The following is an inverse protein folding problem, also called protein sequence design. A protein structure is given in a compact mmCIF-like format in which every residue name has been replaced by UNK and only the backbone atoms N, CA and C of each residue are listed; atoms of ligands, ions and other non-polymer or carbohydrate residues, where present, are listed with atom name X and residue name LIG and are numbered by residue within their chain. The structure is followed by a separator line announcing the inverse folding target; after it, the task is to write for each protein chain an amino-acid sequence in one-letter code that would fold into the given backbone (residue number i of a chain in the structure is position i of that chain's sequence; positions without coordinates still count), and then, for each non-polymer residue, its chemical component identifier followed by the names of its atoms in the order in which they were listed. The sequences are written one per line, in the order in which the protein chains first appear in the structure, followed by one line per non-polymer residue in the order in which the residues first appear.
data_IF_633393426879
#
_entry.id   IF_633393426879
#
_cell.length_a   1.000
_cell.length_b   1.000
_cell.length_c   1.000
_cell.angle_alpha   90.00
_cell.angle_beta   90.00
_cell.angle_gamma   90.00
#
_symmetry.space_group_name_H-M   'P 1'
#
loop_
_entity.id
_entity.type
_entity.pdbx_description
1 polymer ?
#
# COMPACT_ATOMS: atom_id res chain seq x y z
N UNK A 1 52.78 17.64 -1.60
CA UNK A 1 54.08 16.68 -2.31
C UNK A 1 53.09 15.05 -1.93
N UNK A 2 52.59 14.44 -2.61
CA UNK A 2 52.33 14.20 -4.21
C UNK A 2 51.28 13.36 -4.27
N UNK A 3 50.63 13.17 -5.45
CA UNK A 3 49.31 12.81 -6.56
C UNK A 3 50.39 11.33 -6.78
N UNK A 4 49.54 10.10 -6.94
CA UNK A 4 49.95 9.08 -7.64
C UNK A 4 48.92 8.12 -8.13
N UNK A 5 48.11 7.59 -9.22
CA UNK A 5 47.05 7.22 -9.49
C UNK A 5 46.41 6.16 -9.54
N UNK A 6 45.06 5.46 -9.23
CA UNK A 6 44.31 4.60 -10.10
C UNK A 6 44.82 4.21 -11.48
N UNK A 7 44.97 2.64 -11.31
CA UNK A 7 45.42 1.95 -12.86
C UNK A 7 44.50 0.74 -12.61
N UNK A 8 43.30 1.01 -13.61
CA UNK A 8 42.71 0.01 -14.71
C UNK A 8 42.49 -1.13 -14.12
N UNK A 9 41.17 -1.27 -14.12
CA UNK A 9 40.70 -2.94 -15.23
C UNK A 9 39.12 -2.92 -15.46
N UNK A 10 39.56 -2.63 -17.20
CA UNK A 10 38.58 -2.93 -17.84
C UNK A 10 37.75 -4.29 -18.18
N UNK A 11 37.13 -4.87 -17.70
CA UNK A 11 36.92 -6.08 -18.56
C UNK A 11 35.55 -6.03 -19.41
N UNK A 12 35.53 -5.86 -20.80
CA UNK A 12 34.19 -6.14 -21.32
C UNK A 12 34.44 -7.16 -21.70
N UNK A 13 32.96 -7.93 -21.47
CA UNK A 13 32.85 -9.59 -22.18
C UNK A 13 31.50 -9.47 -22.53
N UNK A 14 30.92 -8.76 -23.78
CA UNK A 14 29.93 -9.39 -24.22
C UNK A 14 29.78 -10.83 -24.30
N UNK A 15 28.58 -11.27 -24.09
CA UNK A 15 28.28 -12.74 -24.76
C UNK A 15 26.99 -12.88 -25.34
N UNK A 16 26.62 -12.45 -26.57
CA UNK A 16 25.39 -13.01 -27.08
C UNK A 16 25.12 -14.48 -27.19
N UNK A 17 23.63 -14.80 -27.09
CA UNK A 17 23.60 -16.01 -27.50
C UNK A 17 22.00 -16.21 -27.93
N UNK A 18 21.38 -15.93 -29.01
CA UNK A 18 20.37 -16.80 -29.58
C UNK A 18 20.01 -17.62 -29.47
N UNK A 19 18.95 -18.35 -29.37
CA UNK A 19 17.78 -19.35 -29.63
C UNK A 19 16.92 -19.96 -28.98
N UNK A 20 15.69 -20.10 -29.84
CA UNK A 20 14.78 -21.05 -29.17
C UNK A 20 12.84 -20.66 -29.62
N UNK A 21 13.12 -21.28 -30.99
CA UNK A 21 11.54 -21.23 -31.51
C UNK A 21 10.86 -22.59 -31.28
N UNK A 22 9.49 -22.28 -31.46
CA UNK A 22 8.03 -22.95 -31.92
C UNK A 22 7.75 -23.80 -30.71
N UNK A 23 6.04 -23.29 -30.64
CA UNK A 23 5.44 -24.58 -30.87
C UNK A 23 3.98 -24.16 -31.01
N UNK A 24 2.85 -24.47 -31.35
CA UNK A 24 1.75 -24.12 -31.78
C UNK A 24 0.86 -25.01 -31.11
N UNK A 25 -0.61 -24.73 -31.11
CA UNK A 25 -1.90 -25.34 -31.34
C UNK A 25 -2.56 -25.30 -29.76
N UNK A 26 -3.62 -25.70 -29.25
CA UNK A 26 -4.83 -26.12 -30.47
C UNK A 26 -5.64 -25.48 -29.72
N UNK A 27 -6.99 -24.82 -30.48
CA UNK A 27 -8.23 -24.03 -30.45
C UNK A 27 -9.78 -25.12 -30.27
N UNK A 28 -10.18 -24.27 -29.42
CA UNK A 28 -11.69 -24.49 -28.75
C UNK A 28 -12.71 -25.98 -28.24
N UNK A 29 -13.13 -25.68 -27.65
CA UNK A 29 -14.59 -26.02 -27.73
C UNK A 29 -15.66 -25.58 -26.67
N UNK A 30 -16.63 -24.75 -27.50
CA UNK A 30 -17.38 -24.11 -26.69
C UNK A 30 -18.50 -25.14 -26.84
N UNK A 31 -19.38 -25.43 -26.05
CA UNK A 31 -20.62 -26.63 -25.26
C UNK A 31 -21.25 -25.57 -24.19
N UNK A 32 -22.39 -24.88 -24.75
CA UNK A 32 -23.32 -24.36 -23.40
C UNK A 32 -24.58 -25.40 -23.63
N UNK A 33 -24.27 -25.68 -22.07
CA UNK A 33 -26.19 -26.30 -21.58
C UNK A 33 -26.53 -26.13 -20.43
N UNK A 34 -27.11 -25.55 -19.85
CA UNK A 34 -28.21 -25.50 -18.61
C UNK A 34 -29.10 -26.01 -19.15
N UNK A 35 -30.28 -25.90 -18.21
CA UNK A 35 -30.36 -26.35 -16.91
C UNK A 35 -31.41 -27.60 -16.35
N UNK A 36 -31.18 -28.47 -15.21
CA UNK A 36 -32.25 -29.18 -14.73
C UNK A 36 -32.47 -28.84 -13.56
N UNK A 37 -33.08 -27.97 -12.50
CA UNK A 37 -33.62 -27.94 -11.47
C UNK A 37 -35.10 -29.08 -11.28
N UNK A 38 -34.56 -30.18 -9.88
CA UNK A 38 -36.23 -30.29 -9.11
C UNK A 38 -36.15 -30.02 -7.89
N UNK A 39 -36.83 -29.02 -7.33
CA UNK A 39 -37.28 -29.23 -5.78
C UNK A 39 -37.72 -30.57 -4.98
N UNK A 40 -37.79 -31.18 -4.27
CA UNK A 40 -38.62 -31.99 -3.21
C UNK A 40 -38.20 -31.61 -1.80
N UNK A 41 -37.63 -31.56 -1.01
CA UNK A 41 -38.80 -31.60 0.29
C UNK A 41 -38.41 -33.01 1.02
N UNK A 42 -38.39 -32.99 2.34
CA UNK A 42 -38.86 -33.97 3.06
C UNK A 42 -37.16 -34.36 4.59
N UNK A 43 -37.31 -34.11 5.83
CA UNK A 43 -38.12 -34.11 6.55
C UNK A 43 -36.89 -34.67 7.99
N UNK A 44 -37.99 -33.81 8.92
CA UNK A 44 -37.02 -33.67 10.44
C UNK A 44 -36.85 -35.22 11.60
N UNK A 45 -35.72 -35.24 12.35
CA UNK A 45 -35.37 -35.62 13.32
C UNK A 45 -34.57 -35.20 14.47
N UNK A 46 -34.57 -34.19 15.09
CA UNK A 46 -34.10 -34.64 16.93
C UNK A 46 -33.34 -35.89 17.18
N UNK A 47 -32.00 -35.49 17.38
CA UNK A 47 -32.19 -35.53 18.91
C UNK A 47 -31.92 -36.18 19.88
N UNK A 48 -31.00 -36.77 20.87
CA UNK A 48 -29.74 -35.83 21.62
C UNK A 48 -29.00 -36.76 22.33
N UNK A 49 -27.10 -36.22 22.63
CA UNK A 49 -26.41 -36.80 23.86
C UNK A 49 -25.25 -36.20 24.41
N UNK A 50 -25.38 -35.65 25.20
CA UNK A 50 -24.35 -35.05 26.24
C UNK A 50 -23.59 -35.87 27.11
N UNK A 51 -22.39 -35.26 26.58
CA UNK A 51 -21.03 -35.49 27.80
C UNK A 51 -20.17 -34.68 27.91
N UNK A 52 -19.61 -34.39 28.84
CA UNK A 52 -18.22 -33.28 29.43
C UNK A 52 -17.68 -34.60 30.52
N UNK A 53 -16.20 -34.57 30.72
CA UNK A 53 -15.48 -33.68 30.61
C UNK A 53 -13.74 -34.16 30.18
N UNK A 54 -13.00 -33.33 30.41
CA UNK A 54 -11.94 -33.14 31.74
C UNK A 54 -10.74 -32.42 30.72
N UNK A 55 -9.83 -31.36 31.32
CA UNK A 55 -8.53 -30.82 31.60
C UNK A 55 -7.59 -31.11 30.14
N UNK A 56 -6.77 -30.06 30.24
CA UNK A 56 -5.79 -29.75 30.16
C UNK A 56 -4.69 -29.60 28.98
N UNK A 57 -4.19 -28.48 28.97
CA UNK A 57 -2.94 -27.39 29.12
C UNK A 57 -2.53 -26.30 28.69
N UNK A 58 -1.62 -25.92 29.02
CA UNK A 58 -1.58 -24.51 28.83
C UNK A 58 -1.06 -24.19 27.23
N UNK A 59 -1.70 -22.98 26.69
CA UNK A 59 -1.49 -22.13 25.77
C UNK A 59 -1.53 -20.87 25.97
N UNK A 60 -0.03 -20.45 25.87
CA UNK A 60 0.27 -18.88 26.13
C UNK A 60 -0.43 -18.04 24.91
N UNK A 61 -1.29 -17.03 25.55
CA UNK A 61 -2.29 -16.21 24.56
C UNK A 61 -1.43 -15.40 24.42
N UNK A 62 -1.11 -15.17 23.17
CA UNK A 62 -0.44 -13.82 22.73
C UNK A 62 -1.70 -13.01 22.58
N UNK A 63 -1.57 -11.79 23.54
CA UNK A 63 -2.77 -10.94 23.36
C UNK A 63 -2.91 -10.00 22.29
N UNK A 64 -3.37 -10.55 21.70
CA UNK A 64 -4.28 -9.56 20.48
C UNK A 64 -5.14 -8.96 20.74
N UNK A 65 -5.17 -7.33 21.47
CA UNK A 65 -5.82 -6.84 21.55
C UNK A 65 -6.92 -6.45 20.80
N UNK A 66 -7.72 -7.16 19.86
CA UNK A 66 -8.76 -6.94 19.15
C UNK A 66 -10.05 -5.82 20.62
N UNK A 67 -9.69 -4.70 20.33
CA UNK A 67 -10.83 -3.86 20.82
C UNK A 67 -12.50 -3.53 19.95
N UNK A 68 -12.67 -4.09 21.22
CA UNK A 68 -14.34 -4.26 20.70
C UNK A 68 -14.81 -3.40 20.58
N UNK A 69 -15.80 -3.41 19.65
CA UNK A 69 -17.19 -2.13 18.93
C UNK A 69 -17.36 -1.24 19.96
N UNK A 70 -17.01 0.01 20.25
CA UNK A 70 -18.02 0.86 20.79
C UNK A 70 -18.22 2.23 19.85
N UNK A 71 -19.48 2.06 19.30
CA UNK A 71 -20.23 2.72 18.66
C UNK A 71 -20.03 3.81 19.23
N UNK A 72 -19.21 4.72 18.46
CA UNK A 72 -18.68 6.16 18.78
C UNK A 72 -19.14 6.95 17.35
N UNK A 73 -20.10 7.62 17.01
CA UNK A 73 -20.42 8.10 15.91
C UNK A 73 -19.77 9.37 16.06
N UNK A 74 -18.05 8.91 14.70
CA UNK A 74 -17.38 10.00 15.33
C UNK A 74 -17.53 10.92 14.34
N UNK A 75 -17.48 12.72 14.63
CA UNK A 75 -17.96 13.48 13.70
C UNK A 75 -16.87 13.33 12.37
N UNK A 76 -17.78 13.66 11.05
CA UNK A 76 -17.36 13.73 10.08
C UNK A 76 -16.56 14.69 9.62
N UNK A 77 -15.78 15.25 10.07
CA UNK A 77 -14.87 16.41 9.43
C UNK A 77 -13.45 16.64 10.15
N UNK A 78 -12.53 15.24 9.99
CA UNK A 78 -11.26 16.01 9.28
C UNK A 78 -10.94 15.10 8.31
N UNK A 79 -11.63 16.23 7.16
CA UNK A 79 -11.06 16.65 5.93
C UNK A 79 -10.09 17.08 5.58
N UNK A 80 -8.80 17.00 5.59
CA UNK A 80 -7.41 17.36 5.81
C UNK A 80 -8.03 18.15 4.24
N UNK A 81 -7.81 19.10 4.37
CA UNK A 81 -7.95 20.35 2.92
C UNK A 81 -6.72 19.54 1.87
N UNK A 82 -7.34 19.81 0.86
CA UNK A 82 -5.90 19.77 -0.36
C UNK A 82 -5.62 21.19 -0.66
N UNK A 83 -4.25 20.40 -0.66
CA UNK A 83 -3.67 21.46 -1.23
C UNK A 83 -2.30 21.19 -3.14
N UNK A 84 -1.86 21.63 -3.63
CA UNK A 84 -1.44 21.60 -4.42
C UNK A 84 0.13 20.91 -4.09
N UNK A 85 0.54 19.69 -4.84
CA UNK A 85 1.71 19.37 -4.77
C UNK A 85 3.15 19.88 -4.41
N UNK A 86 3.88 19.97 -3.49
CA UNK A 86 4.72 20.55 -3.75
C UNK A 86 6.07 20.08 -3.04
N UNK A 87 6.90 19.63 -3.91
CA UNK A 87 8.15 18.78 -4.22
C UNK A 87 9.27 19.12 -3.28
N UNK A 88 9.06 20.50 -2.87
CA UNK A 88 10.03 20.76 -2.12
C UNK A 88 9.20 20.63 -0.75
N UNK A 89 8.11 19.87 -0.35
CA UNK A 89 7.46 19.65 1.33
C UNK A 89 6.07 18.82 1.46
N UNK A 90 6.67 17.39 -0.05
CA UNK A 90 6.30 16.78 -0.25
C UNK A 90 5.34 15.83 1.17
N UNK A 91 3.45 15.96 0.47
CA UNK A 91 2.87 16.04 1.91
C UNK A 91 1.72 14.62 1.42
N UNK A 92 1.00 14.09 2.02
CA UNK A 92 -0.20 12.62 1.75
C UNK A 92 -1.01 13.32 2.82
N UNK A 93 -2.15 13.44 2.51
CA UNK A 93 -3.34 13.67 3.66
C UNK A 93 -2.80 14.67 4.53
N UNK A 94 -1.88 15.55 4.09
CA UNK A 94 -1.48 16.76 4.81
C UNK A 94 -0.60 16.55 5.79
N UNK A 95 0.07 15.30 5.76
CA UNK A 95 1.17 14.39 6.68
C UNK A 95 2.34 14.32 5.84
N UNK A 96 3.64 15.09 6.32
CA UNK A 96 4.91 14.82 5.88
C UNK A 96 6.14 13.83 6.40
N UNK A 97 6.94 13.53 5.82
CA UNK A 97 8.15 12.57 6.47
C UNK A 97 8.49 12.97 7.58
N UNK A 98 8.50 14.18 7.75
CA UNK A 98 9.17 14.94 9.08
C UNK A 98 8.06 15.07 10.07
N UNK A 99 7.08 14.74 9.83
CA UNK A 99 5.73 15.31 10.98
C UNK A 99 5.86 14.26 12.22
N UNK A 100 5.63 14.19 13.31
CA UNK A 100 5.19 13.50 14.53
C UNK A 100 4.17 12.44 14.57
N UNK A 101 4.08 11.53 15.29
CA UNK A 101 2.75 10.63 15.55
C UNK A 101 2.05 11.96 16.24
N UNK A 102 2.20 12.78 17.05
CA UNK A 102 1.62 13.12 18.06
C UNK A 102 1.01 14.45 16.85
N UNK A 103 1.00 15.30 16.08
CA UNK A 103 1.35 16.30 15.10
C UNK A 103 -0.17 15.53 14.24
N UNK A 104 0.29 13.88 13.72
CA UNK A 104 -0.93 13.82 13.27
C UNK A 104 -2.24 13.17 13.67
N UNK A 105 -2.37 12.30 14.94
CA UNK A 105 -3.26 12.53 15.89
C UNK A 105 -3.91 14.13 16.36
N UNK A 106 -3.22 15.16 16.61
CA UNK A 106 -3.92 16.70 16.56
C UNK A 106 -4.29 16.60 15.20
N UNK A 107 -4.22 16.84 14.08
CA UNK A 107 -4.93 16.62 12.91
C UNK A 107 -6.08 15.83 12.76
N UNK A 108 -6.08 14.32 12.73
CA UNK A 108 -6.61 13.31 12.48
C UNK A 108 -7.50 12.76 13.79
N UNK A 109 -6.93 12.83 14.66
CA UNK A 109 -7.83 11.85 15.87
C UNK A 109 -6.54 10.56 16.35
N UNK A 110 -8.00 10.19 16.93
CA UNK A 110 -7.01 8.39 17.22
C UNK A 110 -7.32 7.82 16.02
N UNK A 111 -6.34 6.84 15.44
CA UNK A 111 -6.62 5.73 14.33
C UNK A 111 -7.86 4.95 14.78
N UNK A 112 -7.95 4.00 13.74
CA UNK A 112 -9.25 3.02 13.95
C UNK A 112 -8.45 1.89 14.35
N UNK A 113 -7.25 1.56 14.15
CA UNK A 113 -6.37 -0.05 14.85
C UNK A 113 -5.00 1.00 14.52
N UNK A 114 -3.96 0.21 15.21
CA UNK A 114 -2.38 0.41 15.25
C UNK A 114 -1.98 -0.95 15.81
N UNK A 115 -0.79 -1.60 15.05
CA UNK A 115 0.20 -3.01 15.18
C UNK A 115 1.29 -2.31 14.81
N UNK A 116 2.59 -3.09 15.21
CA UNK A 116 3.78 -3.48 14.91
C UNK A 116 4.59 -3.92 14.12
N UNK A 117 5.18 -3.45 12.47
CA UNK A 117 5.62 -4.30 11.97
C UNK A 117 7.29 -4.31 12.52
N UNK A 118 7.28 -6.10 12.22
CA UNK A 118 8.66 -5.99 12.25
C UNK A 118 9.85 -6.17 11.58
N UNK A 119 10.62 -4.69 11.46
CA UNK A 119 11.07 -4.37 10.53
C UNK A 119 12.59 -4.49 11.39
N UNK A 120 14.03 -4.08 10.55
CA UNK A 120 15.12 -3.94 11.37
C UNK A 120 15.26 -3.30 12.54
N UNK A 121 14.19 -1.55 11.70
CA UNK A 121 13.97 -1.28 12.92
C UNK A 121 12.20 -0.95 12.94
N UNK A 122 11.54 -1.36 14.09
CA UNK A 122 10.17 -1.61 13.96
C UNK A 122 9.11 -0.52 13.44
N UNK A 123 8.70 -0.88 12.83
CA UNK A 123 7.32 0.32 12.77
C UNK A 123 6.03 0.52 13.16
N UNK A 124 5.77 1.10 13.78
CA UNK A 124 4.36 1.71 14.15
C UNK A 124 2.92 1.98 13.18
N UNK A 125 2.61 1.14 13.00
CA UNK A 125 1.25 1.76 12.09
C UNK A 125 0.40 1.74 12.78
N UNK A 126 0.03 3.01 12.31
CA UNK A 126 -1.48 3.73 12.80
C UNK A 126 -2.63 3.48 11.56
N UNK A 127 -3.35 2.90 11.26
CA UNK A 127 -4.79 2.65 10.08
C UNK A 127 -5.86 3.88 10.30
N UNK A 128 -5.96 4.67 9.49
CA UNK A 128 -6.91 5.47 9.70
C UNK A 128 -8.88 5.36 8.78
N UNK A 129 -9.70 5.50 8.35
CA UNK A 129 -10.51 5.64 7.36
C UNK A 129 -9.62 6.11 6.27
N UNK A 130 -9.42 5.08 5.12
CA UNK A 130 -9.15 5.33 3.32
C UNK A 130 -7.64 5.39 3.88
N UNK A 131 -6.77 5.58 4.66
CA UNK A 131 -4.74 5.63 4.80
C UNK A 131 -4.25 5.13 5.72
N UNK A 132 -3.54 5.25 6.18
CA UNK A 132 -2.75 4.87 7.12
C UNK A 132 -1.33 5.44 6.76
N UNK A 133 -0.36 5.13 8.02
CA UNK A 133 1.14 5.81 8.47
C UNK A 133 1.61 4.97 9.29
N UNK A 134 3.11 4.34 8.82
CA UNK A 134 4.08 4.02 9.36
C UNK A 134 5.02 4.86 10.16
N UNK A 135 5.41 5.24 11.43
CA UNK A 135 6.68 5.91 12.25
C UNK A 135 7.04 4.76 13.22
N UNK A 136 8.84 5.51 13.01
CA UNK A 136 9.68 4.34 14.55
C UNK A 136 9.57 4.96 15.48
N UNK A 137 10.36 4.51 16.67
CA UNK A 137 9.98 5.08 18.18
C UNK A 137 10.57 6.28 18.30
N UNK A 138 11.59 6.73 17.06
CA UNK A 138 11.85 8.21 17.46
C UNK A 138 10.79 9.32 16.66
N UNK A 139 9.71 8.68 16.32
CA UNK A 139 8.56 9.42 15.70
C UNK A 139 8.93 9.80 14.05
N UNK A 140 9.93 9.29 13.57
CA UNK A 140 10.38 9.47 12.40
C UNK A 140 9.34 8.99 11.38
N UNK A 141 8.08 9.31 10.53
CA UNK A 141 7.73 8.48 9.33
C UNK A 141 8.31 8.54 8.25
N UNK A 142 7.62 7.16 8.64
CA UNK A 142 8.50 6.12 7.03
C UNK A 142 7.89 6.06 5.90
N UNK A 143 6.80 6.00 5.89
CA UNK A 143 5.51 6.42 5.06
C UNK A 143 4.25 7.18 5.74
N UNK A 144 3.62 7.35 4.38
CA UNK A 144 2.01 7.61 4.38
C UNK A 144 1.49 6.75 3.18
N UNK A 145 0.41 6.27 3.22
CA UNK A 145 -0.08 5.62 1.88
C UNK A 145 -1.73 5.91 2.13
N UNK A 146 -2.07 6.17 0.98
CA UNK A 146 -4.16 6.59 0.68
C UNK A 146 -3.85 5.07 -0.26
N UNK A 147 -5.43 4.72 0.26
CA UNK A 147 -5.50 3.70 -0.62
C UNK A 147 -7.04 3.20 -0.08
N UNK A 148 -8.21 2.52 -1.35
CA UNK A 148 -9.39 1.97 -1.20
C UNK A 148 -10.16 3.12 -2.29
N UNK A 149 -11.25 3.03 -2.36
CA UNK A 149 -12.13 3.67 -3.35
C UNK A 149 -12.59 5.12 -3.20
N UNK A 150 -12.25 6.02 -3.89
CA UNK A 150 -12.62 7.51 -4.19
C UNK A 150 -12.42 8.35 -3.40
N UNK A 151 -11.32 8.11 -2.79
CA UNK A 151 -10.53 8.71 -1.79
C UNK A 151 -10.04 9.73 -2.07
N UNK A 152 -10.01 11.08 -1.53
CA UNK A 152 -9.06 12.36 -1.45
C UNK A 152 -7.62 11.73 -1.15
N UNK A 153 -6.43 12.16 -1.70
CA UNK A 153 -4.66 11.98 -1.24
C UNK A 153 -4.61 13.14 -0.28
N UNK A 154 -5.36 13.83 -0.28
CA UNK A 154 -4.90 15.27 0.17
C UNK A 154 -4.32 16.28 -0.66
N UNK A 155 -4.16 15.92 -1.62
CA UNK A 155 -3.21 16.45 -2.87
C UNK A 155 -4.62 16.86 -4.34
N UNK A 156 -4.26 18.21 -4.07
CA UNK A 156 -5.62 18.68 -5.00
C UNK A 156 -5.74 18.12 -6.61
N UNK A 157 -6.76 17.83 -6.94
CA UNK A 157 -7.24 16.42 -8.66
C UNK A 157 -6.82 15.32 -8.00
N UNK A 158 -5.97 15.02 -7.26
CA UNK A 158 -5.08 13.60 -7.26
C UNK A 158 -6.59 12.35 -6.47
N UNK A 159 -6.86 11.48 -6.92
CA UNK A 159 -7.74 10.65 -5.98
C UNK A 159 -8.08 9.25 -6.65
N UNK A 160 -7.61 8.47 -5.21
CA UNK A 160 -7.88 6.77 -5.62
C UNK A 160 -8.81 6.65 -6.55
N UNK A 161 -8.89 5.85 -6.87
CA UNK A 161 -9.87 5.29 -8.44
C UNK A 161 -9.98 6.39 -9.98
N UNK A 162 -9.06 7.41 -9.39
CA UNK A 162 -8.95 8.43 -10.75
C UNK A 162 -7.87 8.06 -11.70
N UNK A 163 -8.31 8.49 -12.66
CA UNK A 163 -7.49 8.28 -14.16
C UNK A 163 -5.96 8.91 -13.72
N UNK A 164 -4.84 7.79 -14.49
CA UNK A 164 -3.75 8.39 -14.19
C UNK A 164 -2.97 10.02 -15.03
N UNK A 165 -4.18 10.05 -15.97
CA UNK A 165 -4.13 11.73 -16.83
C UNK A 165 -4.39 12.75 -15.74
N UNK A 166 -5.18 12.83 -14.44
CA UNK A 166 -5.23 13.76 -13.61
C UNK A 166 -4.49 13.45 -13.05
N UNK A 167 -3.59 12.61 -12.72
CA UNK A 167 -2.39 12.58 -12.10
C UNK A 167 -1.67 13.60 -12.25
N UNK A 168 -1.32 13.68 -13.81
CA UNK A 168 -0.02 14.20 -15.09
C UNK A 168 -0.65 15.86 -14.70
N UNK A 169 -1.53 16.55 -14.99
CA UNK A 169 -2.53 17.72 -14.28
C UNK A 169 -2.28 18.00 -13.24
N UNK A 170 -1.73 17.25 -11.94
CA UNK A 170 -1.85 17.86 -10.58
C UNK A 170 -0.43 17.42 -10.31
N UNK A 171 0.04 16.76 -11.18
CA UNK A 171 1.77 16.16 -10.10
C UNK A 171 2.63 16.76 -11.53
N UNK A 172 2.32 16.87 -12.84
CA UNK A 172 3.28 16.87 -13.80
C UNK A 172 3.39 15.48 -14.59
N UNK A 173 4.44 15.24 -15.29
CA UNK A 173 4.62 14.04 -15.83
C UNK A 173 5.69 13.07 -14.32
N UNK A 174 5.42 11.56 -14.51
CA UNK A 174 6.22 11.09 -13.86
C UNK A 174 7.61 10.99 -14.12
N UNK A 175 8.62 11.07 -13.10
CA UNK A 175 9.81 10.83 -13.22
C UNK A 175 10.25 9.26 -13.71
N UNK A 176 9.68 8.34 -13.06
CA UNK A 176 9.49 6.93 -13.80
C UNK A 176 8.08 6.04 -14.03
N UNK A 177 7.93 5.58 -15.00
CA UNK A 177 6.90 4.89 -15.93
C UNK A 177 7.07 3.40 -15.64
N UNK A 178 6.50 2.40 -14.88
CA UNK A 178 6.80 0.96 -15.44
C UNK A 178 5.60 0.15 -15.86
N UNK A 179 4.33 1.31 -16.48
CA UNK A 179 3.51 1.26 -17.00
C UNK A 179 2.08 0.37 -15.63
N UNK A 180 3.00 0.16 -14.44
CA UNK A 180 2.10 -0.57 -13.24
C UNK A 180 1.89 0.88 -11.94
N UNK A 181 3.31 1.45 -12.30
CA UNK A 181 3.29 2.42 -11.18
C UNK A 181 4.39 3.63 -11.70
N UNK A 182 4.08 4.60 -10.92
CA UNK A 182 4.45 5.63 -11.57
C UNK A 182 4.87 6.44 -10.36
N UNK A 183 6.16 7.08 -10.76
CA UNK A 183 7.39 7.96 -9.38
C UNK A 183 7.45 8.90 -9.16
N UNK A 184 7.35 9.74 -8.51
CA UNK A 184 7.86 11.60 -8.46
C UNK A 184 8.75 11.60 -7.20
N UNK A 185 9.48 12.08 -7.89
CA UNK A 185 10.86 12.14 -6.81
C UNK A 185 10.77 13.89 -6.44
N UNK A 186 10.83 13.80 -5.41
CA UNK A 186 10.86 15.12 -4.57
C UNK A 186 11.66 15.02 -3.72
N UNK A 187 12.12 16.16 -2.72
CA UNK A 187 13.25 16.59 -1.56
C UNK A 187 13.06 15.32 -0.37
N UNK A 188 13.80 14.84 -0.55
CA UNK A 188 14.29 13.78 0.28
C UNK A 188 13.09 12.40 0.69
N UNK A 189 11.99 12.56 -0.39
CA UNK A 189 11.15 11.36 -0.56
C UNK A 189 10.80 10.91 -2.31
N UNK A 190 9.91 10.16 -2.12
CA UNK A 190 9.46 9.69 -3.14
C UNK A 190 8.30 9.34 -3.23
N UNK A 191 7.07 9.89 -3.92
CA UNK A 191 5.54 10.16 -4.13
C UNK A 191 5.39 8.76 -5.37
N UNK A 192 4.91 7.81 -5.24
CA UNK A 192 4.68 6.54 -5.72
C UNK A 192 3.11 6.31 -5.81
N UNK A 193 2.56 6.27 -7.21
CA UNK A 193 0.93 5.66 -7.55
C UNK A 193 1.35 4.46 -8.26
N UNK A 194 0.79 3.65 -7.19
CA UNK A 194 0.07 2.50 -8.17
C UNK A 194 -1.03 2.21 -8.66
N UNK A 195 -1.14 1.86 -9.85
CA UNK A 195 -1.75 2.55 -11.28
C UNK A 195 -2.54 0.68 -11.65
N UNK A 196 -3.71 0.54 -12.02
CA UNK A 196 -4.54 -1.10 -12.45
C UNK A 196 -3.80 -0.56 -14.18
N UNK A 197 -3.32 -2.14 -14.73
CA UNK A 197 -2.57 -1.89 -16.12
C UNK A 197 -3.25 -1.31 -16.81
N UNK A 198 -4.62 -1.89 -16.43
CA UNK A 198 -5.97 -2.10 -17.63
C UNK A 198 -6.42 -1.08 -17.94
N UNK A 199 -6.80 -0.35 -16.78
CA UNK A 199 -7.62 0.72 -16.62
C UNK A 199 -7.22 2.36 -16.79
N UNK A 200 -5.83 2.12 -15.89
CA UNK A 200 -5.30 3.55 -15.57
C UNK A 200 -5.87 4.17 -14.54
N UNK A 201 -6.58 3.49 -14.14
CA UNK A 201 -6.92 4.14 -12.33
C UNK A 201 -5.91 3.21 -11.53
N UNK A 202 -6.06 5.21 -10.75
CA UNK A 202 -4.64 5.39 -9.14
C UNK A 202 -5.82 3.98 -8.32
N UNK A 203 -4.74 3.11 -7.58
CA UNK A 203 -5.00 2.01 -7.04
C UNK A 203 -4.66 2.37 -5.60
N UNK A 204 -3.58 3.02 -5.37
CA UNK A 204 -2.68 3.42 -4.50
C UNK A 204 -2.31 4.85 -4.87
N UNK A 205 -1.87 5.25 -3.27
CA UNK A 205 -0.59 6.80 -3.56
C UNK A 205 0.05 6.60 -2.13
N UNK A 206 1.56 6.43 -2.59
CA UNK A 206 2.46 6.45 -1.41
C UNK A 206 3.70 7.41 -1.20
N UNK A 207 4.05 8.09 -0.13
CA UNK A 207 4.88 8.74 0.26
C UNK A 207 5.81 8.25 1.28
N UNK A 208 7.45 8.06 0.15
CA UNK A 208 8.14 7.60 1.35
C UNK A 208 9.56 8.69 1.50
N UNK A 209 10.72 8.06 2.20
CA UNK A 209 11.51 8.77 2.27
C UNK A 209 12.44 8.35 0.87
N UNK A 210 12.97 9.04 0.67
CA UNK A 210 14.14 8.52 -0.77
C UNK A 210 15.19 7.83 0.09
N UNK A 211 15.60 6.85 -0.97
CA UNK A 211 16.78 6.23 0.25
C UNK A 211 18.13 6.41 -0.60
N UNK A 212 19.07 7.22 0.48
CA UNK A 212 20.49 7.93 0.20
C UNK A 212 20.98 7.43 -0.62
N UNK A 213 21.35 5.91 -0.95
CA UNK A 213 21.96 5.03 -1.82
C UNK A 213 21.71 5.26 -3.73
N UNK A 214 20.16 5.87 -4.05
CA UNK A 214 19.81 6.07 -5.01
C UNK A 214 20.78 7.20 -6.08
N UNK A 215 21.39 7.93 -5.04
CA UNK A 215 21.78 9.22 -5.54
C UNK A 215 23.85 8.92 -5.60
N UNK A 216 24.02 7.52 -6.40
CA UNK A 216 25.26 7.19 -5.46
C UNK A 216 25.47 5.84 -7.65
N UNK A 217 24.61 5.95 -8.16
CA UNK A 217 24.38 5.00 -8.99
C UNK A 217 25.57 5.39 -10.51
#
# INVERSE_FOLDING_TARGET
MTRAPITRMIYMVAAAAALGALLSGCSAQAGSVPPANPKTTSAAKTGPAEETPAAGKDKTQERTEIASNKDNSRPSSATGEEAEFNRKQPKLKGIGLTDTEEKVRQLWGAPVSQFMMDDEEPIHVLEYDGFSFGCHDNDEVVFVEVSGDSLSTGIKGLHIGGKSDTAVKSLGNPDQDTGYAWSYQAVNALLRLDLDPKTGKIQSVKLFPMEENALKA
#
